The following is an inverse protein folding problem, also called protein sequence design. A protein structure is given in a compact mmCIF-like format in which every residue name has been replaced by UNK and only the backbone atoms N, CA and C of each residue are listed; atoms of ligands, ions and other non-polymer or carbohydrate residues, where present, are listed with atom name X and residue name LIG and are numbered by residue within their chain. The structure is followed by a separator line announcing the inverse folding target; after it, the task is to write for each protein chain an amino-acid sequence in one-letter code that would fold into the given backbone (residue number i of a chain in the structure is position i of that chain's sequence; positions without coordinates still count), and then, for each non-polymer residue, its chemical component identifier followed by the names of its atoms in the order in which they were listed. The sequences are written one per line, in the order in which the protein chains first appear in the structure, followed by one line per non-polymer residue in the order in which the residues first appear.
data_IF_409264238598
#
_entry.id   IF_409264238598
#
_cell.length_a   1.000
_cell.length_b   1.000
_cell.length_c   1.000
_cell.angle_alpha   90.00
_cell.angle_beta   90.00
_cell.angle_gamma   90.00
#
_symmetry.space_group_name_H-M   'P 1'
#
loop_
_entity.id
_entity.type
_entity.pdbx_description
1 polymer ?
#
# COMPACT_ATOMS: atom_id res chain seq x y z
N UNK A 1 3.98 -37.60 -10.94
CA UNK A 1 2.86 -36.60 -11.11
C UNK A 1 2.91 -35.84 -11.59
N UNK A 2 2.61 -36.33 -13.09
CA UNK A 2 2.53 -34.60 -14.22
C UNK A 2 1.30 -33.96 -13.85
N UNK A 3 1.21 -31.96 -13.51
CA UNK A 3 0.23 -31.70 -13.49
C UNK A 3 0.28 -30.48 -14.63
N UNK A 4 -0.37 -29.88 -15.21
CA UNK A 4 -1.03 -28.95 -16.10
C UNK A 4 -0.22 -27.74 -15.92
N UNK A 5 -0.09 -26.94 -16.58
CA UNK A 5 0.29 -25.75 -17.14
C UNK A 5 -0.28 -24.65 -15.99
N UNK A 6 -1.46 -24.94 -16.05
CA UNK A 6 -2.49 -23.78 -14.87
C UNK A 6 -2.97 -24.76 -13.29
N UNK A 7 -1.92 -25.58 -12.91
CA UNK A 7 -1.89 -26.14 -12.14
C UNK A 7 -1.62 -24.93 -10.63
N UNK A 8 -2.66 -24.84 -9.83
CA UNK A 8 -1.99 -24.07 -8.52
C UNK A 8 -1.19 -24.47 -7.83
N UNK A 9 -1.03 -23.83 -6.74
CA UNK A 9 -0.07 -24.20 -5.49
C UNK A 9 -1.37 -25.04 -4.85
N UNK A 10 -1.98 -25.06 -4.68
CA UNK A 10 -3.40 -25.77 -3.93
C UNK A 10 -3.40 -26.82 -4.41
N UNK A 11 -3.06 -27.24 -5.76
CA UNK A 11 -2.92 -28.55 -6.71
C UNK A 11 -1.97 -29.62 -6.57
N UNK A 12 -1.09 -29.04 -5.77
CA UNK A 12 0.56 -29.13 -5.30
C UNK A 12 0.12 -29.69 -4.04
N UNK A 13 -0.24 -29.18 -3.16
CA UNK A 13 -0.98 -29.36 -1.64
C UNK A 13 -1.46 -30.85 -1.57
N UNK A 14 -2.94 -30.71 -2.16
CA UNK A 14 -3.61 -32.03 -2.26
C UNK A 14 -2.88 -33.11 -2.78
N UNK A 15 -2.09 -32.86 -3.92
CA UNK A 15 -1.00 -34.37 -4.71
C UNK A 15 -0.43 -34.77 -3.36
N UNK A 16 0.73 -33.68 -2.68
CA UNK A 16 1.51 -34.68 -1.04
C UNK A 16 0.45 -34.66 -0.32
N UNK A 17 -0.79 -34.17 -0.32
CA UNK A 17 -2.15 -35.04 1.00
C UNK A 17 -2.45 -36.32 0.39
N UNK A 18 -2.73 -36.46 -1.02
CA UNK A 18 -3.34 -37.71 -1.55
C UNK A 18 -1.88 -38.33 -1.19
N UNK A 19 -0.53 -38.11 -1.69
CA UNK A 19 0.39 -38.95 -1.73
C UNK A 19 0.63 -40.02 0.14
N UNK A 20 0.42 -38.84 0.96
CA UNK A 20 0.76 -39.13 2.04
C UNK A 20 -0.40 -40.54 2.79
N UNK A 21 -1.53 -39.68 2.26
CA UNK A 21 -2.89 -40.73 2.64
C UNK A 21 -2.85 -42.38 2.06
N UNK A 22 -2.21 -42.53 0.45
CA UNK A 22 -2.13 -43.65 0.36
C UNK A 22 -0.78 -44.09 0.67
N UNK A 23 -0.11 -43.85 1.66
CA UNK A 23 0.97 -44.53 2.42
C UNK A 23 2.59 -44.25 1.11
N UNK A 24 2.20 -43.29 0.17
CA UNK A 24 3.81 -43.46 -0.77
C UNK A 24 4.91 -42.80 -0.23
N UNK A 25 5.88 -43.32 0.10
CA UNK A 25 7.11 -43.17 0.56
C UNK A 25 8.04 -42.06 0.09
N UNK A 26 7.50 -42.19 -1.30
CA UNK A 26 7.73 -40.21 -2.15
C UNK A 26 6.99 -40.26 -3.14
N UNK A 27 7.22 -39.03 -3.31
CA UNK A 27 6.11 -38.44 -4.72
C UNK A 27 7.23 -37.91 -5.62
N UNK A 28 7.42 -37.33 -6.69
CA UNK A 28 7.59 -36.37 -7.20
C UNK A 28 6.86 -35.91 -8.02
N UNK A 29 6.32 -34.76 -7.74
CA UNK A 29 6.01 -33.30 -9.17
C UNK A 29 6.43 -32.94 -10.45
N UNK A 30 5.75 -32.93 -11.34
CA UNK A 30 6.57 -32.16 -12.20
C UNK A 30 5.30 -31.20 -13.14
N UNK A 31 5.45 -30.07 -12.67
CA UNK A 31 4.00 -28.96 -13.60
C UNK A 31 4.92 -28.69 -14.78
N UNK A 32 3.54 -28.96 -15.80
CA UNK A 32 4.20 -28.69 -17.07
C UNK A 32 4.54 -27.12 -17.49
N UNK A 33 5.19 -26.38 -18.45
CA UNK A 33 6.36 -25.35 -18.30
C UNK A 33 7.15 -24.99 -17.06
N UNK A 34 7.00 -25.72 -15.73
CA UNK A 34 8.07 -25.30 -14.85
C UNK A 34 9.51 -25.55 -14.90
N UNK A 35 9.88 -25.71 -16.03
CA UNK A 35 11.45 -25.41 -16.21
C UNK A 35 11.60 -24.95 -17.49
N UNK A 36 12.17 -23.95 -18.27
CA UNK A 36 13.00 -22.77 -18.96
C UNK A 36 13.05 -23.80 -20.06
N UNK A 37 14.28 -24.67 -19.26
CA UNK A 37 15.15 -25.99 -20.63
C UNK A 37 14.55 -27.06 -20.47
N UNK A 38 12.97 -27.20 -20.48
CA UNK A 38 12.47 -28.95 -20.94
C UNK A 38 12.77 -28.82 -22.52
N UNK A 39 12.98 -29.77 -22.97
CA UNK A 39 12.80 -30.32 -24.48
C UNK A 39 11.60 -30.02 -25.16
N UNK A 40 10.41 -30.55 -24.14
CA UNK A 40 8.89 -29.78 -24.67
C UNK A 40 8.78 -28.68 -24.24
N UNK A 41 8.92 -27.52 -24.08
CA UNK A 41 8.68 -26.63 -23.61
C UNK A 41 8.96 -25.49 -25.21
N UNK A 42 9.94 -25.92 -26.19
CA UNK A 42 9.42 -24.95 -27.30
C UNK A 42 7.99 -25.30 -28.08
N UNK A 43 7.76 -26.35 -27.65
CA UNK A 43 6.54 -27.23 -28.37
C UNK A 43 5.51 -26.05 -27.99
N UNK A 44 5.41 -26.04 -26.51
CA UNK A 44 4.20 -25.40 -26.30
C UNK A 44 4.12 -24.13 -25.91
N UNK A 45 5.39 -23.13 -26.42
CA UNK A 45 5.34 -21.67 -27.04
C UNK A 45 5.52 -21.89 -28.86
N UNK A 46 5.61 -22.64 -29.09
CA UNK A 46 5.06 -22.88 -30.78
C UNK A 46 4.24 -23.29 -31.10
N UNK A 47 3.22 -24.26 -30.19
CA UNK A 47 1.48 -24.09 -30.55
C UNK A 47 0.75 -23.76 -30.54
N UNK A 48 0.63 -22.60 -30.26
CA UNK A 48 0.06 -21.13 -29.85
C UNK A 48 -0.12 -19.95 -31.02
N UNK A 49 0.88 -20.13 -31.69
CA UNK A 49 0.91 -18.75 -32.87
C UNK A 49 1.66 -19.88 -34.11
N UNK A 50 0.39 -19.57 -35.17
CA UNK A 50 0.60 -20.50 -36.14
C UNK A 50 1.28 -20.17 -37.30
N UNK A 51 1.99 -19.33 -37.48
CA UNK A 51 2.74 -18.24 -38.29
C UNK A 51 3.95 -18.90 -38.43
N UNK A 52 5.30 -18.35 -37.21
CA UNK A 52 6.14 -18.85 -37.01
C UNK A 52 6.93 -19.91 -36.04
N UNK A 53 6.08 -20.68 -35.80
CA UNK A 53 5.68 -21.83 -34.87
C UNK A 53 7.29 -22.71 -34.90
N UNK A 54 7.53 -23.26 -36.16
CA UNK A 54 8.61 -24.07 -37.07
C UNK A 54 9.95 -24.07 -36.77
N UNK A 55 10.13 -22.42 -37.46
CA UNK A 55 11.64 -22.03 -37.22
C UNK A 55 12.45 -21.89 -35.74
N UNK A 56 11.15 -21.53 -34.76
CA UNK A 56 11.49 -21.17 -33.22
C UNK A 56 11.83 -22.23 -32.97
N UNK A 57 10.96 -22.85 -33.23
CA UNK A 57 11.48 -24.49 -32.55
C UNK A 57 12.67 -25.11 -32.78
N UNK A 58 13.02 -25.07 -34.29
CA UNK A 58 14.31 -25.66 -34.27
C UNK A 58 15.46 -24.74 -34.16
N UNK A 59 15.48 -23.61 -34.03
CA UNK A 59 16.67 -23.19 -33.24
C UNK A 59 16.49 -22.69 -31.55
N UNK A 60 15.29 -23.45 -30.95
CA UNK A 60 15.69 -23.70 -29.33
C UNK A 60 15.96 -25.45 -29.78
N UNK A 61 15.51 -26.23 -30.65
CA UNK A 61 16.34 -27.55 -30.52
C UNK A 61 17.71 -27.72 -30.46
N UNK A 62 18.43 -26.67 -31.57
CA UNK A 62 19.68 -26.50 -31.88
C UNK A 62 20.54 -26.04 -30.95
N UNK A 63 19.92 -25.28 -30.15
CA UNK A 63 21.15 -24.71 -29.09
C UNK A 63 21.68 -25.21 -27.61
N UNK A 64 22.88 -24.75 -27.30
CA UNK A 64 22.98 -25.22 -25.66
C UNK A 64 22.01 -24.94 -24.71
N UNK A 65 21.84 -26.06 -23.67
CA UNK A 65 20.69 -25.57 -22.45
C UNK A 65 20.63 -24.33 -21.84
N UNK A 66 21.76 -24.05 -21.85
CA UNK A 66 21.67 -22.56 -21.04
C UNK A 66 21.35 -21.72 -21.58
N UNK A 67 21.75 -21.62 -23.24
CA UNK A 67 20.92 -20.67 -24.40
C UNK A 67 19.56 -20.61 -24.56
N UNK A 68 18.87 -22.14 -24.50
CA UNK A 68 17.67 -22.51 -24.67
C UNK A 68 16.87 -21.24 -23.55
N UNK A 69 17.63 -21.32 -22.30
CA UNK A 69 17.01 -21.09 -21.42
C UNK A 69 16.69 -19.42 -21.58
N UNK A 70 17.30 -18.77 -22.26
CA UNK A 70 17.50 -17.22 -22.37
C UNK A 70 16.31 -16.66 -23.45
N UNK A 71 16.76 -17.55 -24.57
CA UNK A 71 15.80 -17.50 -25.81
C UNK A 71 14.24 -17.89 -25.14
N UNK A 72 13.90 -18.57 -24.03
CA UNK A 72 12.95 -18.83 -23.69
C UNK A 72 12.16 -18.06 -23.05
N UNK A 73 13.21 -17.60 -22.52
CA UNK A 73 12.80 -16.71 -20.94
C UNK A 73 12.56 -15.25 -22.11
N UNK A 74 13.70 -15.08 -22.61
CA UNK A 74 12.82 -13.55 -23.59
C UNK A 74 12.02 -13.69 -24.25
N UNK A 75 11.48 -14.54 -25.08
CA UNK A 75 10.18 -14.81 -25.86
C UNK A 75 8.72 -15.04 -24.68
N UNK A 76 8.81 -15.32 -23.43
CA UNK A 76 7.87 -15.47 -22.29
C UNK A 76 7.52 -13.86 -22.06
N UNK A 77 8.82 -13.17 -22.09
CA UNK A 77 8.78 -11.44 -21.43
C UNK A 77 8.00 -10.80 -22.82
N UNK A 78 8.38 -11.26 -23.86
CA UNK A 78 7.91 -10.79 -25.41
C UNK A 78 6.28 -11.23 -24.92
N UNK A 79 5.87 -12.70 -25.15
CA UNK A 79 4.36 -13.17 -24.69
C UNK A 79 3.41 -12.44 -24.07
N UNK A 80 4.26 -11.70 -22.67
CA UNK A 80 3.38 -11.31 -21.37
C UNK A 80 3.47 -10.01 -22.25
N UNK A 81 4.49 -9.15 -22.85
CA UNK A 81 3.93 -7.66 -23.16
C UNK A 81 2.96 -8.03 -24.77
N UNK A 82 3.15 -8.79 -25.34
CA UNK A 82 2.29 -9.17 -26.77
C UNK A 82 0.42 -9.65 -25.85
N UNK A 83 0.42 -10.55 -24.49
CA UNK A 83 -1.01 -10.33 -24.36
C UNK A 83 -1.35 -9.70 -23.33
N UNK A 84 -0.86 -8.25 -23.26
CA UNK A 84 -2.01 -7.29 -22.31
C UNK A 84 -3.20 -7.34 -22.97
N UNK A 85 -3.97 -7.68 -22.19
CA UNK A 85 -5.21 -7.61 -21.71
C UNK A 85 -6.00 -6.59 -22.32
N UNK A 86 -6.49 -6.17 -23.30
CA UNK A 86 -6.87 -4.33 -23.79
C UNK A 86 -7.26 -3.49 -22.60
N UNK A 87 -6.35 -2.21 -22.22
CA UNK A 87 -6.97 -1.39 -21.98
C UNK A 87 -7.82 -2.22 -19.88
N UNK A 88 -7.16 -2.06 -19.35
CA UNK A 88 -7.98 -2.00 -17.80
C UNK A 88 -8.54 -1.66 -17.27
N UNK A 89 -10.01 -1.14 -17.46
CA UNK A 89 -11.10 0.03 -17.19
C UNK A 89 -10.82 -0.23 -15.45
N UNK A 90 -10.79 0.94 -14.88
CA UNK A 90 -11.30 1.26 -13.76
C UNK A 90 -12.38 0.70 -13.41
N UNK A 91 -12.72 1.48 -11.90
CA UNK A 91 -13.60 0.82 -11.42
C UNK A 91 -14.82 2.50 -11.60
N UNK A 92 -16.32 2.60 -11.67
CA UNK A 92 -16.94 3.73 -11.75
C UNK A 92 -16.63 4.57 -10.56
N UNK A 93 -16.58 3.60 -9.44
CA UNK A 93 -16.15 4.19 -7.51
C UNK A 93 -14.90 3.47 -7.56
N UNK A 94 -13.93 4.83 -7.26
CA UNK A 94 -12.41 4.10 -7.15
C UNK A 94 -11.71 5.14 -5.36
N UNK A 95 -10.61 4.22 -5.28
CA UNK A 95 -10.12 4.52 -3.80
C UNK A 95 -9.02 5.55 -4.93
N UNK A 96 -8.36 6.43 -3.79
CA UNK A 96 -7.22 7.37 -4.02
C UNK A 96 -7.42 8.44 -2.74
N UNK A 97 -6.08 9.26 -3.26
CA UNK A 97 -6.39 10.04 -2.52
C UNK A 97 -5.83 11.21 -2.78
N UNK A 98 -5.62 12.58 -2.27
CA UNK A 98 -5.58 13.91 -2.86
C UNK A 98 -4.29 14.49 -2.18
N UNK A 99 -3.07 15.08 -2.65
CA UNK A 99 -2.19 15.47 -1.78
C UNK A 99 -1.90 16.92 -2.60
N UNK A 100 -2.00 18.01 -1.64
CA UNK A 100 -1.99 18.86 -2.15
C UNK A 100 0.07 19.41 -1.75
N UNK A 101 0.58 19.80 -2.75
CA UNK A 101 2.11 20.42 -2.01
C UNK A 101 2.37 21.71 -2.78
N UNK A 102 3.43 22.07 -2.37
CA UNK A 102 3.97 23.47 -3.02
C UNK A 102 5.60 23.32 -3.27
N UNK A 103 5.76 23.19 -4.67
CA UNK A 103 7.05 22.68 -4.98
C UNK A 103 7.59 24.09 -5.87
N UNK A 104 8.62 24.79 -5.25
CA UNK A 104 9.76 26.06 -5.54
C UNK A 104 8.48 27.09 -5.77
N UNK A 105 7.69 26.79 -4.53
CA UNK A 105 6.59 28.01 -4.71
C UNK A 105 5.39 27.84 -5.32
N UNK A 106 5.04 27.17 -6.71
CA UNK A 106 4.19 26.58 -7.37
C UNK A 106 3.15 25.27 -6.27
N UNK A 107 1.85 25.87 -6.87
CA UNK A 107 0.93 25.02 -6.10
C UNK A 107 0.30 23.78 -7.09
N UNK A 108 0.68 22.55 -6.34
CA UNK A 108 0.01 21.11 -7.12
C UNK A 108 -0.44 20.34 -6.18
N UNK A 109 -1.62 19.40 -6.84
CA UNK A 109 -2.63 19.05 -6.69
C UNK A 109 -2.78 17.87 -7.45
N UNK A 110 -2.16 16.99 -6.50
CA UNK A 110 -1.99 15.37 -7.48
C UNK A 110 -3.15 14.74 -6.82
N UNK A 111 -4.22 14.15 -7.37
CA UNK A 111 -5.14 13.25 -7.20
C UNK A 111 -4.57 11.91 -7.94
N UNK A 112 -4.89 10.59 -7.41
CA UNK A 112 -4.79 9.36 -7.40
C UNK A 112 -6.40 8.48 -7.80
N UNK A 113 -5.87 7.66 -8.50
CA UNK A 113 -6.99 6.51 -8.67
C UNK A 113 -6.78 5.32 -8.32
N UNK A 114 -7.04 4.22 -7.85
CA UNK A 114 -6.44 3.27 -7.81
C UNK A 114 -7.71 1.98 -8.03
N UNK A 115 -6.64 0.96 -8.66
CA UNK A 115 -7.90 -0.10 -8.92
C UNK A 115 -8.14 -1.13 -7.65
N UNK A 116 -9.41 -1.85 -7.69
CA UNK A 116 -10.33 -2.17 -6.46
C UNK A 116 -9.06 -3.15 -5.61
N UNK A 117 -7.50 -3.94 -6.60
CA UNK A 117 -6.74 -4.69 -5.84
C UNK A 117 -5.70 -3.15 -5.08
N UNK A 118 -5.87 -1.93 -4.44
CA UNK A 118 -5.16 -1.20 -4.47
C UNK A 118 -3.66 -0.77 -5.63
N UNK A 119 -3.72 -1.32 -6.78
CA UNK A 119 -2.42 -0.76 -7.31
C UNK A 119 -3.65 0.66 -8.10
N UNK A 120 -2.20 1.65 -7.99
CA UNK A 120 -2.16 3.13 -8.61
C UNK A 120 -3.04 2.74 -10.06
N UNK A 121 -4.28 3.36 -10.53
CA UNK A 121 -4.47 2.89 -12.32
C UNK A 121 -4.34 4.60 -12.92
N UNK A 122 -4.92 5.38 -12.23
CA UNK A 122 -4.27 6.89 -13.04
C UNK A 122 -4.36 7.76 -12.00
N UNK A 123 -3.39 9.08 -12.04
CA UNK A 123 -3.42 10.21 -11.90
C UNK A 123 -3.90 11.70 -12.43
N UNK A 124 -4.06 12.43 -11.76
CA UNK A 124 -4.18 13.60 -12.14
C UNK A 124 -3.40 14.81 -11.36
N UNK A 125 -3.04 16.21 -12.14
CA UNK A 125 -2.71 16.84 -11.60
C UNK A 125 -3.06 18.39 -11.99
N UNK A 126 -3.60 19.11 -10.76
CA UNK A 126 -4.25 20.14 -11.26
C UNK A 126 -3.13 21.29 -10.48
N UNK A 127 -2.78 22.08 -11.06
CA UNK A 127 -1.99 23.38 -10.60
C UNK A 127 -2.29 25.00 -10.90
N UNK A 128 -2.26 25.62 -10.02
CA UNK A 128 -2.60 26.75 -10.13
C UNK A 128 -1.52 28.39 -10.26
N UNK A 129 -1.75 29.52 -10.96
CA UNK A 129 -1.06 30.42 -11.32
C UNK A 129 0.00 29.87 -12.63
N UNK A 130 -0.52 29.21 -12.79
CA UNK A 130 0.77 28.80 -14.17
C UNK A 130 0.45 28.85 -15.60
N UNK A 131 1.19 29.40 -16.77
CA UNK A 131 0.78 29.24 -18.34
C UNK A 131 -0.12 28.56 -18.24
N UNK A 132 -1.27 28.88 -18.98
CA UNK A 132 -2.68 27.89 -20.03
C UNK A 132 -1.73 26.49 -20.61
N UNK A 133 -0.48 27.04 -21.44
CA UNK A 133 0.18 26.16 -21.73
C UNK A 133 0.39 24.93 -21.33
N UNK A 134 1.18 25.48 -20.31
CA UNK A 134 2.12 24.45 -18.97
C UNK A 134 0.86 23.69 -18.24
N UNK A 135 -0.10 24.42 -18.42
CA UNK A 135 -1.28 23.31 -17.61
C UNK A 135 -1.55 22.29 -18.26
N UNK A 136 -2.02 22.66 -19.11
CA UNK A 136 -2.65 21.68 -20.53
C UNK A 136 -1.61 20.68 -20.77
N UNK A 137 -0.15 20.85 -20.77
CA UNK A 137 1.19 20.28 -21.43
C UNK A 137 1.42 19.13 -19.97
N UNK A 138 1.01 19.55 -19.02
CA UNK A 138 0.62 18.72 -17.43
C UNK A 138 -0.35 17.72 -17.51
N UNK A 139 -1.83 18.60 -17.79
CA UNK A 139 -2.64 17.49 -17.61
C UNK A 139 -2.94 16.29 -19.09
N UNK A 140 -2.33 16.76 -20.14
CA UNK A 140 -2.16 15.50 -21.13
C UNK A 140 -0.64 14.60 -20.36
N UNK A 141 -0.01 15.08 -19.99
CA UNK A 141 0.95 13.93 -19.38
C UNK A 141 0.33 12.70 -18.62
N UNK A 142 -0.19 13.75 -17.32
CA UNK A 142 -1.24 13.16 -16.44
C UNK A 142 -2.07 11.89 -17.40
N UNK A 143 -2.91 12.52 -18.16
CA UNK A 143 -3.17 11.09 -19.01
C UNK A 143 -2.56 10.52 -19.68
N UNK A 144 -1.58 10.84 -20.15
CA UNK A 144 -0.74 9.86 -20.62
C UNK A 144 -0.21 8.74 -20.14
N UNK A 145 0.21 8.89 -18.54
CA UNK A 145 0.33 7.95 -17.56
C UNK A 145 -0.24 7.34 -16.89
N UNK A 146 -1.31 7.53 -16.70
CA UNK A 146 -2.39 6.82 -16.46
C UNK A 146 -3.20 6.13 -17.38
N UNK A 147 -3.44 6.33 -19.02
CA UNK A 147 -3.37 5.40 -20.31
C UNK A 147 -2.19 4.50 -19.96
N UNK A 148 -0.99 4.66 -19.77
CA UNK A 148 0.18 3.49 -19.46
C UNK A 148 -0.21 2.52 -18.18
N UNK A 149 -0.30 3.65 -17.34
CA UNK A 149 -0.80 2.40 -16.36
C UNK A 149 -1.89 1.37 -16.37
N UNK A 150 -3.25 1.81 -17.46
CA UNK A 150 -4.32 1.21 -17.56
C UNK A 150 -4.12 -0.24 -18.35
N UNK A 151 -2.55 0.30 -19.62
CA UNK A 151 -2.37 -0.97 -20.21
C UNK A 151 -0.98 -1.40 -19.83
N UNK A 152 -0.99 -1.87 -18.56
CA UNK A 152 -0.16 -2.22 -17.56
C UNK A 152 1.14 -2.11 -18.02
N UNK A 153 1.91 -1.19 -17.71
CA UNK A 153 2.87 -0.28 -17.74
C UNK A 153 3.09 -0.19 -16.29
N UNK A 154 4.05 -1.34 -15.57
CA UNK A 154 4.11 -1.13 -14.01
C UNK A 154 4.49 0.22 -13.64
N UNK A 155 4.55 1.18 -12.43
CA UNK A 155 4.71 2.42 -11.97
C UNK A 155 6.02 2.24 -11.68
N UNK A 156 6.84 1.25 -11.59
CA UNK A 156 8.37 1.48 -11.66
C UNK A 156 9.12 2.16 -12.32
N UNK A 157 8.33 1.60 -13.37
CA UNK A 157 9.43 2.01 -15.00
C UNK A 157 9.12 3.71 -14.93
N UNK A 158 8.07 4.24 -14.73
CA UNK A 158 7.46 5.86 -15.04
C UNK A 158 8.33 6.33 -13.37
N UNK A 159 8.70 5.68 -12.35
CA UNK A 159 9.00 6.07 -11.14
C UNK A 159 10.92 6.39 -11.76
N UNK A 160 11.28 4.87 -12.06
CA UNK A 160 12.57 5.54 -12.49
C UNK A 160 13.06 6.00 -13.95
N UNK A 161 12.07 6.23 -14.77
CA UNK A 161 12.28 7.50 -15.54
C UNK A 161 12.11 8.71 -15.75
N UNK A 162 11.19 9.35 -14.28
CA UNK A 162 10.71 10.74 -14.51
C UNK A 162 11.67 11.27 -13.20
N UNK A 163 11.89 10.60 -11.90
CA UNK A 163 13.08 10.69 -10.74
C UNK A 163 14.32 12.04 -11.20
N UNK A 164 14.27 12.38 -10.57
CA UNK A 164 15.59 12.81 -10.74
C UNK A 164 15.65 14.14 -12.31
N UNK A 165 14.40 14.00 -12.89
CA UNK A 165 14.48 15.07 -14.35
C UNK A 165 14.30 16.56 -13.24
N UNK A 166 15.28 17.49 -14.08
CA UNK A 166 15.63 18.73 -13.84
C UNK A 166 14.58 19.91 -15.08
N UNK A 167 13.91 20.00 -14.57
CA UNK A 167 13.19 22.18 -14.84
C UNK A 167 12.49 22.60 -14.05
N UNK A 168 12.17 23.69 -14.21
CA UNK A 168 11.18 24.74 -13.91
C UNK A 168 9.90 24.33 -13.85
N UNK A 169 8.64 24.21 -12.67
CA UNK A 169 9.16 24.82 -11.37
C UNK A 169 10.23 23.94 -10.51
N UNK A 170 11.28 24.22 -9.85
CA UNK A 170 11.99 23.07 -8.80
C UNK A 170 12.08 24.06 -7.45
N UNK A 171 12.47 23.31 -6.50
CA UNK A 171 12.90 24.13 -4.60
C UNK A 171 12.28 23.00 -4.18
N UNK A 172 12.54 23.71 -2.57
CA UNK A 172 11.70 23.00 -1.48
C UNK A 172 10.55 22.60 -1.90
N UNK A 173 9.89 22.10 -0.81
CA UNK A 173 8.63 21.18 -0.99
C UNK A 173 7.82 21.62 0.47
N UNK A 174 6.65 22.01 0.37
CA UNK A 174 6.02 22.21 1.42
C UNK A 174 4.15 21.37 0.89
N UNK A 175 3.87 20.67 2.34
CA UNK A 175 2.52 19.86 2.65
C UNK A 175 2.96 18.69 2.40
N UNK A 176 4.41 18.19 2.17
CA UNK A 176 4.42 16.71 2.27
C UNK A 176 5.51 16.63 3.27
N UNK A 177 5.56 15.14 4.28
CA UNK A 177 6.07 14.94 5.31
C UNK A 177 7.36 14.13 5.03
N UNK A 178 7.37 13.40 3.58
CA UNK A 178 8.59 12.67 3.48
C UNK A 178 9.29 13.10 2.53
N UNK A 179 8.83 14.26 1.44
CA UNK A 179 9.83 14.95 0.64
C UNK A 179 10.06 16.23 0.84
N UNK A 180 11.05 17.10 1.49
CA UNK A 180 11.17 18.51 1.55
C UNK A 180 11.89 19.11 0.57
N UNK A 181 12.62 18.47 -0.43
CA UNK A 181 13.29 19.27 -1.93
C UNK A 181 12.51 18.54 -3.35
N UNK A 182 12.83 19.00 -4.37
CA UNK A 182 12.55 18.41 -5.05
C UNK A 182 13.41 19.13 -6.49
N UNK A 183 13.49 18.51 -7.76
CA UNK A 183 14.24 19.11 -8.65
C UNK A 183 13.19 19.41 -9.95
N UNK A 184 12.34 18.53 -9.78
CA UNK A 184 10.86 19.30 -10.60
C UNK A 184 9.78 18.98 -10.04
N UNK A 185 8.66 19.24 -10.44
CA UNK A 185 7.27 18.50 -9.93
C UNK A 185 6.93 17.45 -10.69
N UNK A 186 7.43 16.63 -12.06
CA UNK A 186 7.57 15.66 -12.30
C UNK A 186 8.43 14.42 -11.13
N UNK A 187 9.36 14.96 -11.34
CA UNK A 187 10.25 14.26 -9.90
C UNK A 187 9.54 14.36 -8.75
N UNK A 188 9.08 15.29 -7.83
CA UNK A 188 7.99 15.15 -6.50
C UNK A 188 7.12 14.63 -6.82
N UNK A 189 6.24 14.25 -7.88
CA UNK A 189 5.00 13.16 -8.32
C UNK A 189 5.65 12.18 -8.25
N UNK A 190 6.28 11.51 -8.94
CA UNK A 190 7.40 9.85 -8.93
C UNK A 190 7.63 9.64 -7.84
N UNK A 191 8.77 10.45 -6.81
CA UNK A 191 8.91 10.15 -5.96
C UNK A 191 7.76 10.10 -4.71
N UNK A 192 6.46 10.69 -4.70
CA UNK A 192 5.61 10.46 -3.72
C UNK A 192 4.96 9.59 -4.63
N UNK A 193 5.02 9.24 -5.19
CA UNK A 193 3.98 7.77 -5.77
C UNK A 193 4.95 6.70 -5.49
N UNK A 194 6.30 6.53 -5.29
CA UNK A 194 7.27 5.37 -5.01
C UNK A 194 6.96 5.26 -3.46
N UNK A 195 6.99 6.32 -3.20
CA UNK A 195 6.55 6.63 -1.57
C UNK A 195 5.65 5.75 -1.23
N UNK A 196 4.41 6.02 -1.64
CA UNK A 196 3.64 5.85 -1.71
C UNK A 196 2.87 4.54 -1.61
N UNK A 197 3.03 3.90 -2.94
CA UNK A 197 2.43 2.88 -3.36
C UNK A 197 3.95 1.64 -3.63
N UNK A 198 4.55 1.76 -3.92
CA UNK A 198 6.01 0.83 -3.81
C UNK A 198 7.03 0.60 -2.77
N UNK A 199 6.75 2.27 -1.47
CA UNK A 199 7.34 1.31 -0.33
C UNK A 199 8.81 1.89 -0.48
N UNK A 200 9.00 2.54 -1.37
CA UNK A 200 10.95 3.40 -2.01
C UNK A 200 10.90 4.77 -0.86
N UNK A 201 11.20 4.28 0.46
CA UNK A 201 11.84 4.92 1.15
C UNK A 201 12.96 5.62 1.03
N UNK A 202 13.69 5.35 -0.03
CA UNK A 202 15.51 5.63 -0.18
C UNK A 202 15.24 6.63 -0.56
N UNK A 203 13.80 6.87 -1.77
CA UNK A 203 13.37 8.15 -2.15
C UNK A 203 13.56 9.69 -1.02
N UNK A 204 12.66 8.77 0.09
CA UNK A 204 12.00 9.89 0.94
C UNK A 204 13.63 10.80 1.58
N UNK A 205 13.44 11.95 1.85
CA UNK A 205 14.36 13.07 2.68
C UNK A 205 14.29 12.49 4.46
N UNK A 206 12.96 12.79 4.44
CA UNK A 206 12.96 12.02 5.95
C UNK A 206 12.06 10.51 5.95
N UNK A 207 13.08 9.59 6.65
CA UNK A 207 12.36 8.31 7.09
C UNK A 207 11.16 8.37 7.58
N UNK A 208 10.11 7.92 7.28
CA UNK A 208 8.68 8.06 8.26
C UNK A 208 8.80 6.86 9.59
N UNK A 209 9.89 6.12 9.06
CA UNK A 209 10.01 5.11 10.82
C UNK A 209 11.12 5.84 11.97
N UNK A 210 11.89 7.08 11.40
CA UNK A 210 12.75 7.71 12.72
C UNK A 210 11.94 8.83 13.18
N UNK A 211 11.43 9.50 12.43
CA UNK A 211 10.24 10.47 13.12
C UNK A 211 9.07 9.85 13.79
N UNK A 212 9.17 8.86 14.04
CA UNK A 212 7.98 8.42 15.13
C UNK A 212 8.94 8.12 16.47
N UNK A 213 8.50 8.68 17.32
CA UNK A 213 9.06 8.81 18.76
C UNK A 213 9.07 6.89 19.50
N UNK A 214 8.38 6.60 18.78
CA UNK A 214 7.57 5.36 19.23
C UNK A 214 8.37 4.07 18.69
N UNK A 215 10.05 4.39 18.50
CA UNK A 215 10.81 3.10 17.92
C UNK A 215 10.58 1.92 18.77
N UNK A 216 10.06 1.44 20.08
CA UNK A 216 10.34 0.80 20.66
C UNK A 216 9.13 0.07 20.59
N UNK A 217 9.52 -1.44 20.21
CA UNK A 217 8.36 -2.79 20.79
C UNK A 217 7.27 -2.61 20.09
N UNK A 218 6.77 -2.88 18.35
CA UNK A 218 5.04 -3.07 18.13
C UNK A 218 5.57 -4.60 18.59
N UNK A 219 3.94 -4.79 19.13
CA UNK A 219 2.97 -5.98 19.97
C UNK A 219 2.45 -7.07 18.40
N UNK A 220 2.59 -7.65 18.79
CA UNK A 220 1.18 -8.71 17.60
C UNK A 220 0.44 -8.25 17.09
N UNK A 221 -0.68 -7.55 18.30
CA UNK A 221 -1.94 -7.33 18.26
C UNK A 221 -2.48 -6.27 16.78
N UNK A 222 -1.03 -5.20 16.96
CA UNK A 222 -1.51 -4.61 16.21
C UNK A 222 -1.72 -4.56 14.71
N UNK A 223 -0.53 -5.58 14.04
CA UNK A 223 -0.65 -6.05 12.74
C UNK A 223 -2.04 -6.62 12.18
N UNK A 224 -2.92 -7.31 12.51
CA UNK A 224 -3.63 -7.75 12.47
C UNK A 224 -4.95 -6.65 12.29
N UNK A 225 -5.13 -5.83 13.38
CA UNK A 225 -5.98 -4.29 12.63
C UNK A 225 -5.28 -3.41 11.55
N UNK A 226 -4.14 -3.69 11.39
CA UNK A 226 -3.24 -3.07 10.14
C UNK A 226 -3.79 -3.43 9.07
N UNK A 227 -3.98 -4.62 8.78
CA UNK A 227 -4.32 -5.62 7.51
C UNK A 227 -5.83 -5.25 7.52
N UNK A 228 -6.82 -5.62 8.22
CA UNK A 228 -8.40 -4.96 7.85
C UNK A 228 -8.31 -3.39 7.59
N UNK A 229 -7.86 -2.79 8.04
CA UNK A 229 -7.27 -1.47 7.90
C UNK A 229 -7.17 -0.99 6.57
N UNK A 230 -6.06 -1.56 6.21
CA UNK A 230 -5.54 -1.41 4.75
C UNK A 230 -6.29 -1.91 3.94
N UNK A 231 -7.35 -2.55 4.03
CA UNK A 231 -8.32 -3.14 2.66
C UNK A 231 -9.88 -1.93 2.85
N UNK A 232 -9.95 -1.13 4.02
CA UNK A 232 -10.93 -0.02 3.82
C UNK A 232 -10.48 0.66 2.98
N UNK A 233 -9.32 1.22 2.79
CA UNK A 233 -8.43 2.89 2.76
C UNK A 233 -7.98 2.86 1.42
N UNK A 234 -7.57 3.94 1.14
CA UNK A 234 -6.79 3.67 0.24
C UNK A 234 -4.75 3.26 0.08
N UNK A 235 -4.05 2.14 -0.76
CA UNK A 235 -2.94 2.23 -0.10
C UNK A 235 -1.93 3.40 0.10
N UNK A 236 -2.19 4.15 -1.12
CA UNK A 236 -1.63 5.25 -0.98
C UNK A 236 -1.67 6.38 0.09
N UNK A 237 -3.00 6.16 0.45
CA UNK A 237 -3.10 7.09 1.44
C UNK A 237 -2.46 6.90 3.06
N UNK A 238 -2.47 5.25 3.08
CA UNK A 238 -1.79 5.01 4.26
C UNK A 238 -0.25 4.83 4.10
N UNK A 239 0.16 5.59 3.64
CA UNK A 239 2.27 5.74 2.96
C UNK A 239 2.72 4.48 3.67
N UNK A 240 2.53 3.02 3.64
CA UNK A 240 3.16 2.23 3.86
C UNK A 240 3.19 2.37 5.73
N UNK A 241 2.35 3.07 6.34
CA UNK A 241 2.58 3.10 8.09
C UNK A 241 0.97 3.49 8.20
N UNK A 242 -0.06 2.40 8.50
CA UNK A 242 -1.18 2.74 8.90
C UNK A 242 -0.93 3.76 10.40
N UNK A 243 -1.43 5.34 10.17
CA UNK A 243 -1.41 6.31 11.01
C UNK A 243 -1.96 5.71 12.48
N UNK A 244 -1.11 6.08 13.23
CA UNK A 244 -1.68 5.99 14.75
C UNK A 244 -2.80 6.01 15.19
N UNK A 245 -3.74 6.79 14.34
CA UNK A 245 -4.71 7.89 14.69
C UNK A 245 -6.23 6.54 14.41
N UNK A 246 -6.12 5.87 13.47
CA UNK A 246 -7.12 4.87 12.71
C UNK A 246 -7.31 3.47 13.62
N UNK A 247 -8.59 3.84 14.45
CA UNK A 247 -8.95 3.16 15.14
C UNK A 247 -10.71 2.21 14.33
N UNK A 248 -10.05 1.09 13.80
CA UNK A 248 -11.44 -0.25 13.41
C UNK A 248 -11.71 -0.02 14.06
N UNK A 249 -13.16 0.70 14.82
CA UNK A 249 -14.18 -0.16 15.39
C UNK A 249 -15.05 -1.02 15.15
N UNK A 250 -14.49 -2.52 14.90
CA UNK A 250 -15.79 -3.72 14.70
C UNK A 250 -17.35 -3.56 14.98
N UNK A 251 -18.57 -3.62 14.55
CA UNK A 251 -19.44 -2.91 14.80
C UNK A 251 -20.42 -4.17 15.54
N UNK A 252 -19.93 -4.96 16.62
CA UNK A 252 -20.56 -5.71 17.28
C UNK A 252 -20.64 -5.02 18.88
N UNK A 253 -19.88 -3.26 19.02
CA UNK A 253 -20.07 -2.67 20.24
C UNK A 253 -20.73 -1.20 20.15
N UNK A 254 -21.39 -1.16 18.99
CA UNK A 254 -22.29 0.05 18.34
C UNK A 254 -23.61 -0.44 18.63
N UNK A 255 -24.21 -2.03 18.36
CA UNK A 255 -25.47 -2.42 18.74
C UNK A 255 -25.70 -2.53 20.17
N UNK A 256 -24.63 -2.37 21.04
CA UNK A 256 -25.06 -2.22 22.70
C UNK A 256 -25.71 -0.81 22.79
N UNK A 257 -25.56 0.29 21.96
CA UNK A 257 -25.85 1.35 22.25
C UNK A 257 -27.17 1.84 21.95
N UNK A 258 -27.46 0.98 20.68
CA UNK A 258 -29.15 1.08 20.68
C UNK A 258 -29.74 -0.02 20.77
N UNK A 259 -30.24 0.69 22.00
CA UNK A 259 -31.38 -0.07 22.70
C UNK A 259 -33.15 0.61 22.11
N UNK A 260 -33.48 -0.48 21.03
CA UNK A 260 -35.07 0.06 21.36
C UNK A 260 -35.72 0.36 22.53
N UNK A 261 -36.18 1.13 22.75
CA UNK A 261 -37.60 1.38 23.28
C UNK A 261 -38.45 0.44 23.18
N UNK A 262 -38.83 -0.96 23.67
CA UNK A 262 -40.51 -0.98 24.10
C UNK A 262 -40.26 -3.04 25.15
N UNK A 263 -41.30 -2.24 25.99
CA UNK A 263 -41.77 -3.50 26.60
C UNK A 263 -41.24 -4.88 27.77
N UNK A 264 -41.16 -4.12 29.18
CA UNK A 264 -42.06 -5.08 29.97
C UNK A 264 -42.18 -4.87 30.96
N UNK A 265 -42.71 -4.68 31.89
CA UNK A 265 -43.58 -4.25 33.15
C UNK A 265 -43.34 -5.18 34.37
N UNK A 266 -42.87 -4.76 35.35
CA UNK A 266 -42.33 -5.44 36.34
C UNK A 266 -42.37 -4.58 37.65
N UNK A 267 -43.33 -3.71 38.11
CA UNK A 267 -43.05 -3.05 39.46
C UNK A 267 -41.99 -3.25 40.57
N UNK A 268 -41.20 -2.58 40.53
CA UNK A 268 -39.89 -2.87 41.55
C UNK A 268 -40.47 -1.96 42.83
N UNK A 269 -40.18 -2.92 44.44
CA UNK A 269 -40.22 -2.16 45.16
C UNK A 269 -39.80 -0.48 45.96
N UNK A 270 -39.99 -0.23 46.76
CA UNK A 270 -39.80 1.39 46.99
C UNK A 270 -38.63 1.41 47.51
N UNK A 271 -38.10 0.51 48.39
CA UNK A 271 -36.66 0.49 49.10
C UNK A 271 -35.45 0.38 47.56
N UNK A 272 -35.64 -0.51 46.81
CA UNK A 272 -34.26 -0.21 45.66
C UNK A 272 -34.48 0.70 44.77
N UNK A 273 -35.82 1.69 44.94
CA UNK A 273 -35.51 3.02 44.40
C UNK A 273 -34.83 3.93 45.31
N UNK A 274 -34.88 3.63 46.38
CA UNK A 274 -33.77 4.68 47.25
C UNK A 274 -32.43 4.23 47.40
N UNK A 275 -32.05 2.68 47.40
CA UNK A 275 -31.44 2.52 47.43
C UNK A 275 -30.31 2.88 46.21
N UNK A 276 -30.75 2.97 45.05
CA UNK A 276 -30.95 3.47 43.24
C UNK A 276 -29.98 5.04 43.43
N UNK A 277 -30.83 5.91 44.15
CA UNK A 277 -30.87 6.91 43.88
C UNK A 277 -29.64 7.70 44.90
N UNK A 278 -29.68 6.56 46.33
CA UNK A 278 -28.39 7.32 47.10
C UNK A 278 -26.92 6.67 46.41
N UNK A 279 -26.96 5.58 45.69
CA UNK A 279 -25.96 5.10 44.60
C UNK A 279 -25.43 6.26 43.46
N UNK A 280 -26.71 6.96 42.77
CA UNK A 280 -26.79 7.46 41.89
C UNK A 280 -25.93 8.93 41.71
N UNK A 281 -26.27 9.49 43.69
CA UNK A 281 -25.96 10.62 44.26
C UNK A 281 -24.03 10.43 44.35
N UNK A 282 -23.77 9.25 45.16
CA UNK A 282 -22.23 8.97 45.31
C UNK A 282 -22.19 8.97 43.76
N UNK A 283 -22.11 8.78 42.62
CA UNK A 283 -21.20 8.33 41.59
C UNK A 283 -21.06 9.73 41.17
N UNK A 284 -22.04 10.48 40.81
CA UNK A 284 -22.02 11.98 40.54
C UNK A 284 -21.41 13.03 41.08
N UNK A 285 -20.77 12.74 42.16
CA UNK A 285 -19.62 13.63 42.65
C UNK A 285 -18.34 13.36 41.84
N UNK A 286 -18.65 14.05 40.61
CA UNK A 286 -17.34 14.70 40.03
C UNK A 286 -16.29 15.12 40.50
N UNK A 287 -15.01 13.69 41.14
CA UNK A 287 -14.12 14.18 41.37
C UNK A 287 -13.56 15.61 40.35
N UNK A 288 -13.08 16.27 41.02
CA UNK A 288 -11.88 17.40 39.87
C UNK A 288 -11.01 16.41 38.97
N UNK A 289 -10.85 16.55 37.86
CA UNK A 289 -9.93 15.97 37.20
C UNK A 289 -8.58 16.44 37.54
N UNK A 290 -7.61 15.07 38.14
CA UNK A 290 -6.42 14.89 38.50
C UNK A 290 -5.93 15.56 37.47
N UNK A 291 -4.97 16.26 37.52
CA UNK A 291 -3.77 16.99 37.33
C UNK A 291 -2.53 16.24 37.33
N UNK A 292 -2.48 14.57 36.82
CA UNK A 292 -1.18 14.22 36.30
C UNK A 292 -0.36 15.28 35.74
N UNK A 293 0.23 16.28 35.81
CA UNK A 293 1.48 16.88 35.26
C UNK A 293 2.35 15.72 34.93
N UNK A 294 1.98 15.65 33.17
CA UNK A 294 2.68 14.49 32.70
C UNK A 294 4.03 15.16 32.63
N UNK A 295 5.70 14.67 33.04
CA UNK A 295 6.95 15.50 33.10
C UNK A 295 7.36 15.58 31.60
N UNK A 296 6.55 15.44 30.66
CA UNK A 296 7.29 15.40 29.41
C UNK A 296 6.67 16.66 29.26
N UNK A 297 5.24 17.16 28.91
CA UNK A 297 5.26 18.66 29.00
C UNK A 297 5.81 19.73 28.90
N UNK A 298 6.39 19.40 30.12
CA UNK A 298 7.47 20.28 30.57
C UNK A 298 8.80 20.30 29.75
N UNK A 299 8.98 19.07 30.03
CA UNK A 299 10.39 18.85 29.12
C UNK A 299 10.36 19.80 27.68
N UNK A 300 9.61 19.13 26.70
CA UNK A 300 9.06 19.81 25.41
C UNK A 300 9.18 21.32 25.55
N UNK A 301 8.53 21.98 26.47
CA UNK A 301 8.94 23.49 26.96
C UNK A 301 9.78 24.11 27.06
N UNK A 302 10.50 23.29 27.86
CA UNK A 302 12.34 24.10 28.56
C UNK A 302 12.89 23.50 27.14
N UNK A 303 13.04 22.28 26.49
CA UNK A 303 13.96 22.16 24.73
C UNK A 303 13.29 23.77 23.86
N UNK A 304 11.87 23.64 23.80
CA UNK A 304 11.43 24.61 22.73
C UNK A 304 12.23 26.28 23.79
N UNK A 305 12.56 26.05 24.48
CA UNK A 305 12.95 27.98 25.26
C UNK A 305 14.41 27.93 25.31
N UNK A 306 14.99 26.13 24.97
CA UNK A 306 16.50 26.59 24.85
C UNK A 306 17.50 25.88 25.95
N UNK A 307 16.89 25.64 26.93
CA UNK A 307 17.41 24.60 27.98
C UNK A 307 17.73 23.20 27.80
N UNK A 308 19.48 23.21 27.38
CA UNK A 308 19.81 22.00 27.63
C UNK A 308 21.01 22.05 28.07
N UNK A 309 20.78 20.79 28.96
CA UNK A 309 21.95 20.45 30.13
C UNK A 309 21.35 19.16 30.96
N UNK A 310 22.06 18.20 31.32
CA UNK A 310 22.39 16.69 32.11
C UNK A 310 21.02 17.13 32.93
N UNK A 311 20.56 15.74 33.45
CA UNK A 311 19.25 15.52 34.56
C UNK A 311 20.19 16.34 35.44
N UNK A 312 19.17 17.17 36.33
CA UNK A 312 19.70 17.12 37.95
C UNK A 312 20.05 15.87 38.72
N UNK A 313 20.88 15.68 39.62
CA UNK A 313 20.75 14.22 40.23
C UNK A 313 20.82 14.22 41.66
N UNK A 314 20.28 15.31 41.55
CA UNK A 314 18.88 15.12 43.23
C UNK A 314 17.90 14.80 42.84
N UNK A 315 16.70 15.75 41.84
CA UNK A 315 15.38 15.47 41.75
C UNK A 315 15.58 14.35 40.37
N UNK A 316 16.17 14.05 39.41
CA UNK A 316 16.00 13.12 38.17
C UNK A 316 15.63 13.42 37.40
N UNK A 317 14.46 14.84 36.92
CA UNK A 317 14.50 15.73 35.68
C UNK A 317 15.69 16.24 35.08
#
# INVERSE_FOLDING_TARGET
VNLPNRASVADCARTYLRAHQLGLKSIALYRDGSKLSQPLAATLIAAEDEEDADDVAEAIAAAPAAERSRIVAERIVERIIERTPGRRRLPDRRKGYIQKAIVGGHKVYLHTGEFDEGELGEIFVDMHKEGAAFRSLMNNFAIAVSLGLQYGVPLEEFVDAYVFTRFDPSGPVEGNDSIRHATSILDYIFRELAISYLGRNDLAHVDPHESAVDAIGRGVNREKAQEDAARLISKGFSRSTVTDNLVVLRGGEFDRLRKPAEDAVAATPPEIEAQVARLAEAVNRKAPPGSLAAPSARISTARAKGYEGDACPECGQ
#
